data_IF_006732818057
#
_entry.id   IF_006732818057
#
_cell.length_a   1.000
_cell.length_b   1.000
_cell.length_c   1.000
_cell.angle_alpha   90.00
_cell.angle_beta   90.00
_cell.angle_gamma   90.00
#
_symmetry.space_group_name_H-M   'P 1'
#
loop_
_entity.id
_entity.type
_entity.pdbx_description
1 polymer ?
#
# COMPACT_ATOMS: atom_id res chain seq x y z
N UNK A 1 7.43 22.64 -15.88
CA UNK A 1 7.95 21.72 -15.74
C UNK A 1 7.65 21.57 -13.75
N UNK A 2 6.77 20.66 -13.56
CA UNK A 2 6.70 20.21 -12.54
C UNK A 2 7.54 19.83 -11.67
N UNK A 3 8.17 20.30 -10.34
CA UNK A 3 9.84 19.46 -9.39
C UNK A 3 9.40 18.10 -9.26
N UNK A 4 10.23 17.14 -9.26
CA UNK A 4 10.41 16.01 -8.95
C UNK A 4 9.84 15.61 -8.01
N UNK A 5 9.46 16.31 -7.06
CA UNK A 5 9.16 16.25 -5.43
C UNK A 5 7.43 15.98 -5.79
N UNK A 6 7.12 17.09 -6.46
CA UNK A 6 5.40 17.51 -6.58
C UNK A 6 5.13 16.24 -7.80
N UNK A 7 5.61 15.52 -8.50
CA UNK A 7 5.54 14.47 -9.61
C UNK A 7 5.03 13.11 -8.44
N UNK A 8 6.17 13.00 -7.48
CA UNK A 8 6.01 11.92 -6.41
C UNK A 8 5.26 12.34 -5.45
N UNK A 9 4.65 13.24 -5.16
CA UNK A 9 3.56 13.45 -4.20
C UNK A 9 2.20 13.32 -4.84
N UNK A 10 1.96 13.34 -6.30
CA UNK A 10 0.89 13.08 -7.36
C UNK A 10 0.73 11.98 -7.50
N UNK A 11 1.67 11.15 -7.44
CA UNK A 11 1.48 9.66 -7.64
C UNK A 11 1.33 8.67 -5.93
N UNK A 12 1.70 9.32 -4.92
CA UNK A 12 1.48 8.85 -3.69
C UNK A 12 0.09 9.31 -3.61
N UNK A 13 -0.55 10.16 -3.52
CA UNK A 13 -1.78 11.40 -3.34
C UNK A 13 -3.01 10.03 -4.05
N UNK A 14 -2.59 9.92 -5.49
CA UNK A 14 -3.62 8.93 -6.66
C UNK A 14 -3.67 7.53 -6.16
N UNK A 15 -2.05 6.57 -5.34
CA UNK A 15 -2.22 5.18 -4.63
C UNK A 15 -3.36 5.34 -3.63
N UNK A 16 -2.87 6.22 -2.75
CA UNK A 16 -3.87 6.09 -1.78
C UNK A 16 -5.61 6.13 -2.12
N UNK A 17 -5.68 7.22 -3.00
CA UNK A 17 -6.82 7.05 -3.20
C UNK A 17 -7.51 6.39 -3.73
N UNK A 18 -7.32 5.68 -4.72
CA UNK A 18 -7.06 4.41 -5.67
C UNK A 18 -7.39 3.36 -4.74
N UNK A 19 -6.28 2.84 -3.97
CA UNK A 19 -6.15 2.01 -2.37
C UNK A 19 -7.63 2.39 -1.56
N UNK A 20 -7.68 3.32 -1.31
CA UNK A 20 -9.23 3.92 -0.35
C UNK A 20 -10.72 2.99 -1.07
N UNK A 21 -10.36 3.51 -2.32
CA UNK A 21 -11.70 3.45 -3.43
C UNK A 21 -11.90 1.39 -3.23
N UNK A 22 -10.68 1.08 -3.52
CA UNK A 22 -10.89 -0.28 -3.36
C UNK A 22 -11.44 -1.16 -2.36
N UNK A 23 -10.50 -0.15 -0.92
CA UNK A 23 -10.85 -1.17 0.22
C UNK A 23 -12.27 -0.93 0.38
N UNK A 24 -12.86 0.49 0.04
CA UNK A 24 -14.83 0.72 0.40
C UNK A 24 -15.50 -0.20 -0.94
N UNK A 25 -14.71 -0.43 -1.93
CA UNK A 25 -15.61 -1.15 -2.57
C UNK A 25 -15.50 -2.67 -2.86
N UNK A 26 -14.31 -3.30 -1.81
CA UNK A 26 -14.42 -4.70 -0.92
C UNK A 26 -15.26 -5.05 0.27
N UNK A 27 -15.89 -3.87 0.94
CA UNK A 27 -16.73 -3.95 2.28
C UNK A 27 -15.77 -4.23 3.59
N UNK A 28 -14.47 -3.72 3.37
CA UNK A 28 -13.53 -3.91 4.35
C UNK A 28 -14.15 -2.63 5.49
N UNK A 29 -13.88 -3.40 6.82
CA UNK A 29 -14.88 -2.47 7.62
C UNK A 29 -13.61 -1.36 8.15
N UNK A 30 -12.15 -1.37 7.73
CA UNK A 30 -11.25 -0.56 8.21
C UNK A 30 -10.28 -0.33 6.73
N UNK A 31 -11.00 0.50 5.50
CA UNK A 31 -10.35 0.79 4.95
C UNK A 31 -9.30 1.76 5.25
N UNK A 32 -8.82 2.58 6.09
CA UNK A 32 -7.84 3.33 6.39
C UNK A 32 -6.57 2.55 6.60
N UNK A 33 -6.40 1.36 6.58
CA UNK A 33 -5.66 0.18 6.92
C UNK A 33 -4.82 -0.18 5.53
N UNK A 34 -5.52 0.37 4.27
CA UNK A 34 -5.07 0.44 3.13
C UNK A 34 -4.25 1.35 2.58
N UNK A 35 -4.67 3.00 2.73
CA UNK A 35 -3.88 3.80 2.81
C UNK A 35 -2.65 3.90 3.75
N UNK A 36 -3.04 3.51 4.49
CA UNK A 36 -1.70 3.42 5.87
C UNK A 36 -0.54 2.75 5.03
N UNK A 37 -0.80 1.35 4.28
CA UNK A 37 0.17 0.59 3.63
C UNK A 37 1.06 1.23 2.30
N UNK A 38 -0.36 2.18 1.80
CA UNK A 38 0.58 2.86 1.00
C UNK A 38 1.53 3.85 1.06
N UNK A 39 1.27 4.73 2.16
CA UNK A 39 2.39 5.44 3.19
C UNK A 39 3.43 4.60 3.30
N UNK A 40 3.26 3.90 4.02
CA UNK A 40 4.37 3.16 4.46
C UNK A 40 5.34 2.72 3.56
N UNK A 41 4.68 2.37 2.22
CA UNK A 41 5.59 1.92 1.02
C UNK A 41 6.45 3.18 0.22
N UNK A 42 5.28 4.02 -0.03
CA UNK A 42 5.95 5.58 -0.62
C UNK A 42 7.20 5.93 0.14
N UNK A 43 7.23 6.23 1.51
CA UNK A 43 7.75 6.84 2.42
C UNK A 43 9.71 5.68 2.23
N UNK A 44 9.30 4.41 1.85
CA UNK A 44 10.81 3.73 1.44
C UNK A 44 11.76 4.64 0.43
N UNK A 45 13.07 4.42 0.64
CA UNK A 45 14.17 5.38 0.27
C UNK A 45 14.49 5.03 -1.60
N UNK A 46 14.20 3.68 -1.93
CA UNK A 46 14.13 3.08 -3.08
C UNK A 46 12.40 1.99 -3.22
N UNK A 47 12.38 2.73 -4.91
CA UNK A 47 11.12 1.80 -5.49
C UNK A 47 11.79 0.31 -5.87
N UNK A 48 12.53 0.13 -5.69
CA UNK A 48 12.52 -1.48 -5.39
C UNK A 48 12.64 -2.46 -4.44
N UNK A 49 13.12 -1.52 -3.20
CA UNK A 49 12.91 -1.85 -1.90
C UNK A 49 11.64 -1.52 -1.35
N UNK A 50 10.74 -1.14 -2.45
CA UNK A 50 9.23 -0.94 -1.84
C UNK A 50 8.75 -1.47 -1.98
N UNK A 51 9.07 -2.60 -3.22
CA UNK A 51 8.28 -3.45 -4.02
C UNK A 51 8.22 -4.94 -3.26
N UNK A 52 9.58 -5.51 -3.04
CA UNK A 52 10.07 -6.41 -2.22
C UNK A 52 9.56 -6.39 -0.54
N UNK A 53 9.65 -5.37 -0.06
CA UNK A 53 8.84 -5.05 1.32
C UNK A 53 7.11 -4.90 1.14
N UNK A 54 6.84 -4.92 -0.33
CA UNK A 54 5.28 -4.79 -0.57
C UNK A 54 4.81 -6.47 -0.36
N UNK A 55 5.95 -6.85 -1.32
CA UNK A 55 5.63 -8.78 -1.57
C UNK A 55 5.85 -9.45 0.05
N UNK A 56 6.68 -8.89 0.45
CA UNK A 56 6.80 -9.59 2.06
C UNK A 56 5.81 -9.63 2.54
N UNK A 57 4.97 -8.56 2.43
CA UNK A 57 3.74 -8.22 3.13
C UNK A 57 2.60 -9.05 3.23
N UNK A 58 2.31 -9.20 1.66
CA UNK A 58 1.46 -10.08 1.35
C UNK A 58 1.78 -11.41 1.51
N UNK A 59 2.95 -12.04 1.52
CA UNK A 59 3.46 -13.29 1.67
C UNK A 59 3.03 -13.23 3.26
N UNK A 60 3.43 -12.48 4.35
CA UNK A 60 3.58 -13.41 5.40
C UNK A 60 1.92 -12.82 6.49
N UNK A 61 1.22 -11.58 5.57
CA UNK A 61 0.04 -11.91 5.61
C UNK A 61 -1.31 -12.80 5.57
N UNK A 62 -0.79 -14.00 4.07
CA UNK A 62 -0.67 -15.00 3.30
C UNK A 62 -0.85 -16.40 4.44
N UNK A 63 0.38 -16.22 4.67
CA UNK A 63 1.04 -17.69 5.64
C UNK A 63 -0.04 -17.29 6.66
N UNK A 64 0.62 -15.93 7.38
CA UNK A 64 -0.31 -16.21 8.56
C UNK A 64 -2.13 -16.29 8.81
N UNK A 65 -2.19 -15.69 7.36
CA UNK A 65 -3.84 -16.11 7.62
C UNK A 65 -4.19 -17.80 7.60
N UNK A 66 -3.20 -18.47 6.72
CA UNK A 66 -3.37 -19.85 6.61
C UNK A 66 -3.21 -20.62 7.84
N UNK A 67 -2.13 -20.53 8.26
CA UNK A 67 -1.88 -20.85 9.60
C UNK A 67 -3.04 -20.49 10.67
N UNK A 68 -3.95 -19.81 11.08
CA UNK A 68 -5.08 -19.35 11.81
C UNK A 68 -6.10 -20.29 11.44
N UNK A 69 -6.44 -20.36 9.94
CA UNK A 69 -7.45 -21.42 9.70
C UNK A 69 -7.22 -22.63 9.88
N UNK A 70 -5.85 -23.31 10.17
CA UNK A 70 -5.75 -24.92 9.72
C UNK A 70 -4.97 -24.88 11.57
#
# INVERSE_FOLDING_TARGET
>A
MLSLTTKEAIKVGLSIAISICLALWFGWEKPYWAAIAVVVMAVNESFAHSIQKGKNRILGTLLGTTYAFF
#
